data_IF_638599804078
#
_entry.id   IF_638599804078
#
_cell.length_a   1.000
_cell.length_b   1.000
_cell.length_c   1.000
_cell.angle_alpha   90.00
_cell.angle_beta   90.00
_cell.angle_gamma   90.00
#
_symmetry.space_group_name_H-M   'P 1'
#
loop_
_entity.id
_entity.type
_entity.pdbx_description
1 polymer ?
#
# COMPACT_ATOMS: atom_id res chain seq x y z
N UNK A 1 -10.50 4.07 -1.65
CA UNK A 1 -10.39 3.01 -1.72
C UNK A 1 -8.98 2.58 -0.62
N UNK A 2 -8.96 1.78 0.20
CA UNK A 2 -7.87 1.64 1.02
C UNK A 2 -6.84 0.80 0.18
N UNK A 3 -5.59 0.66 0.81
CA UNK A 3 -4.68 -0.03 0.37
C UNK A 3 -4.72 -1.77 0.19
N UNK A 4 -5.78 -1.85 1.42
CA UNK A 4 -5.80 -3.66 2.09
C UNK A 4 -6.76 -3.72 0.48
N UNK A 5 -7.89 -2.86 0.64
CA UNK A 5 -9.02 -3.44 -0.27
C UNK A 5 -8.22 -3.53 -1.94
N UNK A 6 -7.69 -2.30 -2.27
CA UNK A 6 -7.02 -2.65 -3.76
C UNK A 6 -5.80 -3.61 -3.66
N UNK A 7 -5.16 -4.10 -2.76
CA UNK A 7 -4.56 -5.45 -2.77
C UNK A 7 -5.12 -6.62 -3.08
N UNK A 8 -6.29 -6.76 -2.08
CA UNK A 8 -7.50 -7.88 -1.98
C UNK A 8 -7.97 -8.03 -3.08
N UNK A 9 -8.17 -6.94 -3.76
CA UNK A 9 -9.19 -6.82 -4.88
C UNK A 9 -7.81 -7.17 -6.44
N UNK A 10 -6.77 -7.25 -6.23
CA UNK A 10 -5.93 -7.36 -7.22
C UNK A 10 -5.28 -9.06 -7.12
N UNK A 11 -5.85 -10.22 -5.73
CA UNK A 11 -5.46 -11.19 -5.44
C UNK A 11 -4.22 -11.30 -4.85
N UNK A 12 -4.18 -10.57 -4.19
CA UNK A 12 -2.67 -10.95 -2.99
C UNK A 12 -2.89 -10.60 -1.41
N UNK A 13 -1.99 -11.62 -0.92
CA UNK A 13 -1.80 -11.53 0.02
C UNK A 13 -0.33 -10.65 0.47
N UNK A 14 -0.58 -10.12 1.73
CA UNK A 14 1.24 -9.32 2.07
C UNK A 14 2.18 -9.78 2.24
N UNK A 15 2.25 -11.15 2.11
CA UNK A 15 3.27 -11.84 1.71
C UNK A 15 3.64 -11.81 0.55
N UNK A 16 2.88 -12.05 -0.50
CA UNK A 16 3.29 -11.50 -2.09
C UNK A 16 3.47 -10.89 -2.51
N UNK A 17 2.79 -9.91 -2.22
CA UNK A 17 3.18 -8.48 -2.32
C UNK A 17 4.51 -8.12 -1.81
N UNK A 18 4.88 -8.59 -0.33
CA UNK A 18 6.40 -8.27 0.10
C UNK A 18 7.37 -8.91 -1.07
N UNK A 19 7.21 -10.43 -1.39
CA UNK A 19 8.13 -11.18 -2.02
C UNK A 19 8.48 -10.57 -3.34
N UNK A 20 7.28 -9.73 -4.07
CA UNK A 20 7.46 -9.20 -5.72
C UNK A 20 8.01 -7.28 -5.02
N UNK A 21 8.15 -7.16 -3.89
CA UNK A 21 8.70 -5.90 -4.10
C UNK A 21 10.08 -5.96 -3.25
N UNK A 22 10.38 -6.95 -2.90
CA UNK A 22 11.61 -7.36 -2.28
C UNK A 22 11.87 -6.43 -0.89
N UNK A 23 10.52 -6.74 -0.24
CA UNK A 23 10.75 -5.64 0.92
C UNK A 23 9.87 -7.06 1.75
N UNK A 24 9.95 -5.99 3.86
CA UNK A 24 9.48 -6.91 4.41
C UNK A 24 7.89 -7.22 4.62
N UNK A 25 7.27 -8.28 4.86
CA UNK A 25 5.59 -8.24 5.06
C UNK A 25 5.36 -6.63 6.26
N UNK A 26 6.27 -6.57 7.21
CA UNK A 26 6.15 -5.37 7.85
C UNK A 26 6.03 -4.17 7.07
N UNK A 27 6.24 -4.07 6.01
CA UNK A 27 6.78 -2.82 5.26
C UNK A 27 5.02 -2.86 4.57
N UNK A 28 4.98 -3.37 3.68
CA UNK A 28 3.29 -3.54 3.55
C UNK A 28 2.17 -3.40 4.35
N UNK A 29 2.59 -3.97 5.81
CA UNK A 29 1.53 -4.21 6.65
C UNK A 29 1.45 -2.24 7.15
N UNK A 30 2.84 -2.13 7.28
CA UNK A 30 2.75 -0.30 7.72
C UNK A 30 2.18 0.47 6.91
N UNK A 31 2.39 0.47 5.66
CA UNK A 31 1.85 1.33 4.52
C UNK A 31 -0.21 1.30 4.40
N UNK A 32 -0.39 -0.19 4.81
CA UNK A 32 -1.72 -0.11 4.66
C UNK A 32 -2.48 0.15 5.74
N UNK A 33 -1.68 0.40 7.40
CA UNK A 33 -2.31 1.18 8.50
C UNK A 33 -1.64 2.36 8.75
N UNK A 34 -0.99 3.11 7.34
CA UNK A 34 -0.80 4.58 7.44
C UNK A 34 0.32 4.41 8.33
N UNK A 35 1.29 3.91 8.85
CA UNK A 35 2.10 4.22 9.79
C UNK A 35 3.47 5.28 8.74
N UNK A 36 3.62 4.30 7.71
CA UNK A 36 4.80 4.81 6.95
C UNK A 36 4.00 5.09 5.30
N UNK A 37 4.55 6.14 4.57
CA UNK A 37 3.86 6.82 3.48
C UNK A 37 5.01 5.86 3.06
N UNK A 38 4.50 5.66 1.48
CA UNK A 38 4.96 4.28 0.56
C UNK A 38 6.13 4.96 0.20
N UNK A 39 7.68 4.47 -0.12
CA UNK A 39 8.22 5.60 -0.77
C UNK A 39 8.27 5.15 -1.98
N UNK A 40 8.73 6.53 -3.06
CA UNK A 40 8.39 6.96 -4.08
C UNK A 40 8.58 5.68 -5.14
N UNK A 41 9.98 5.22 -4.58
CA UNK A 41 10.58 3.66 -5.63
C UNK A 41 9.51 2.69 -5.70
N UNK A 42 8.44 2.31 -5.12
CA UNK A 42 7.49 1.25 -4.77
C UNK A 42 6.22 2.05 -5.19
N UNK A 43 6.02 3.62 -6.03
CA UNK A 43 4.69 3.39 -6.24
C UNK A 43 4.54 3.25 -7.56
N UNK A 44 5.64 2.93 -8.40
CA UNK A 44 5.14 2.72 -10.01
C UNK A 44 5.48 1.00 -9.65
N UNK A 45 5.94 0.00 -9.23
CA UNK A 45 5.94 -1.50 -8.83
C UNK A 45 4.15 -1.61 -8.40
N UNK A 46 3.29 -0.88 -7.45
CA UNK A 46 2.70 -1.82 -6.79
C UNK A 46 1.34 -1.17 -7.83
N UNK A 47 1.52 0.09 -8.34
CA UNK A 47 0.48 0.24 -10.14
C UNK A 47 0.14 -0.66 -10.78
N UNK A 48 2.17 -1.23 -11.16
CA UNK A 48 1.61 -2.46 -12.01
C UNK A 48 1.22 -3.86 -11.79
N UNK A 49 1.81 -3.57 -10.34
CA UNK A 49 1.41 -5.07 -9.76
C UNK A 49 -0.56 -5.01 -9.46
N UNK A 50 -0.59 -3.69 -8.71
CA UNK A 50 -2.30 -3.80 -8.26
C UNK A 50 -3.03 -3.63 -9.61
N UNK A 51 -2.79 -2.98 -11.08
CA UNK A 51 -3.36 -2.59 -12.17
C UNK A 51 -4.50 -1.49 -11.35
N UNK A 52 -3.71 -0.45 -10.76
CA UNK A 52 -4.31 1.03 -10.22
C UNK A 52 -3.37 2.12 -10.86
N UNK A 53 -3.64 3.03 -10.70
CA UNK A 53 -2.77 4.18 -10.88
C UNK A 53 -2.09 5.05 -9.93
N UNK A 54 -1.01 5.84 -10.54
CA UNK A 54 -0.41 6.41 -8.91
C UNK A 54 -1.26 6.98 -8.15
N UNK A 55 -2.33 8.11 -8.97
CA UNK A 55 -2.90 8.93 -8.00
C UNK A 55 -3.75 7.76 -6.97
N UNK A 56 -4.44 6.53 -7.73
CA UNK A 56 -4.85 5.68 -6.61
C UNK A 56 -3.85 5.43 -5.23
N UNK A 57 -3.12 5.06 -5.69
CA UNK A 57 -1.92 4.55 -5.05
C UNK A 57 -1.29 5.48 -3.94
N UNK A 58 -1.17 6.98 -4.17
CA UNK A 58 -1.00 8.04 -3.07
C UNK A 58 -2.24 8.66 -2.59
N UNK A 59 -3.52 8.33 -3.03
CA UNK A 59 -4.73 8.94 -2.29
C UNK A 59 -5.06 7.70 -1.59
N UNK A 60 -5.14 6.41 -1.60
CA UNK A 60 -5.48 5.66 -0.76
C UNK A 60 -3.78 5.49 0.46
N UNK A 61 -2.45 5.80 0.24
CA UNK A 61 -1.78 5.96 1.43
C UNK A 61 -2.02 7.49 1.96
N UNK A 62 -2.33 8.18 1.83
CA UNK A 62 -2.58 9.55 2.45
C UNK A 62 -3.46 9.78 3.18
N UNK A 63 -4.84 8.47 3.21
CA UNK A 63 -5.88 7.99 3.45
C UNK A 63 -5.42 7.35 5.10
N UNK A 64 -4.69 6.11 4.83
CA UNK A 64 -4.16 5.58 5.99
C UNK A 64 -3.55 6.18 6.71
N UNK A 65 -2.23 7.20 6.47
CA UNK A 65 -2.08 7.96 7.36
C UNK A 65 -2.63 9.11 7.82
N UNK A 66 -3.74 9.48 6.93
CA UNK A 66 -4.96 10.36 8.12
C UNK A 66 -5.89 9.61 8.85
N UNK A 67 -6.92 8.80 8.42
CA UNK A 67 -7.01 7.80 9.75
C UNK A 67 -6.01 7.55 10.92
N UNK A 68 -4.72 6.65 10.48
CA UNK A 68 -4.15 6.62 11.64
C UNK A 68 -4.04 7.89 12.51
N UNK A 69 -4.01 9.03 12.29
CA UNK A 69 -3.32 10.28 12.91
C UNK A 69 -4.68 10.52 13.47
N UNK A 70 -6.14 10.45 12.77
CA UNK A 70 -7.45 10.90 13.70
C UNK A 70 -7.50 9.92 14.89
N UNK A 71 -6.92 8.59 14.51
CA UNK A 71 -7.01 7.96 16.08
C UNK A 71 -5.86 8.27 17.03
N UNK A 72 -4.82 8.66 16.80
CA UNK A 72 -3.76 9.12 17.66
C UNK A 72 -4.36 10.54 18.74
#
# INVERSE_FOLDING_TARGET
MELKAIRENAGFRQEDVAKKLRVRVSAVSNWERGVNGIASKYIRPLTRLYGVTETEIRSASESAQTARADRA
#
